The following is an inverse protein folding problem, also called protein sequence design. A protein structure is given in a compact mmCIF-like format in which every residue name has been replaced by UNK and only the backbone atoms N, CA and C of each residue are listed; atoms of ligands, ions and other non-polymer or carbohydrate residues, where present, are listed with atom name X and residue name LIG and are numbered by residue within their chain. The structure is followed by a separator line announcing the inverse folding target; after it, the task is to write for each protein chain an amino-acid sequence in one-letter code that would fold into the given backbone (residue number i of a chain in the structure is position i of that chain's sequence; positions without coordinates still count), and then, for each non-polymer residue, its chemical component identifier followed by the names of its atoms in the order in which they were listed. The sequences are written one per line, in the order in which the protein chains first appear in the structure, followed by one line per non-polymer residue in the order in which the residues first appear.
data_IF_201961272551
#
_entry.id   IF_201961272551
#
_cell.length_a   1.000
_cell.length_b   1.000
_cell.length_c   1.000
_cell.angle_alpha   90.00
_cell.angle_beta   90.00
_cell.angle_gamma   90.00
#
_symmetry.space_group_name_H-M   'P 1'
#
loop_
_entity.id
_entity.type
_entity.pdbx_description
1 polymer ?
#
# COMPACT_ATOMS: atom_id res chain seq x y z
N UNK A 1 -3.28 -9.93 -3.52
CA UNK A 1 -4.60 -9.50 -2.75
C UNK A 1 -5.13 -7.96 -3.62
N UNK A 2 -6.64 -8.12 -3.66
CA UNK A 2 -7.13 -6.78 -3.93
C UNK A 2 -7.14 -5.70 -2.82
N UNK A 3 -6.40 -4.39 -2.95
CA UNK A 3 -6.60 -4.18 -1.37
C UNK A 3 -7.39 -2.27 -1.57
N UNK A 4 -7.80 -2.24 -2.72
CA UNK A 4 -8.98 -0.97 -3.17
C UNK A 4 -7.99 0.11 -2.78
N UNK A 5 -9.01 0.73 -1.71
CA UNK A 5 -8.79 2.01 -1.29
C UNK A 5 -7.77 2.15 -0.01
N UNK A 6 -7.10 1.26 0.28
CA UNK A 6 -6.02 0.79 1.69
C UNK A 6 -5.19 2.21 1.64
N UNK A 7 -4.97 2.41 0.36
CA UNK A 7 -3.60 3.46 -0.16
C UNK A 7 -4.10 4.71 -0.72
N UNK A 8 -4.60 5.85 -0.48
CA UNK A 8 -4.99 6.51 -1.86
C UNK A 8 -3.76 7.40 -3.06
N UNK A 9 -2.55 7.13 -2.17
CA UNK A 9 -1.40 7.96 -2.72
C UNK A 9 -0.45 6.74 -2.90
N UNK A 10 0.43 6.43 -3.99
CA UNK A 10 1.61 5.31 -3.77
C UNK A 10 2.69 5.62 -3.20
N UNK A 11 2.95 7.15 -3.14
CA UNK A 11 4.01 7.86 -2.48
C UNK A 11 3.54 7.69 -0.40
N UNK A 12 2.80 8.55 -0.41
CA UNK A 12 2.36 9.50 1.02
C UNK A 12 2.34 8.56 1.83
N UNK A 13 0.62 7.71 0.98
CA UNK A 13 -0.26 6.23 2.27
C UNK A 13 1.20 4.97 2.38
N UNK A 14 2.08 4.99 1.68
CA UNK A 14 2.77 4.31 1.97
C UNK A 14 4.20 4.27 2.83
N UNK A 15 5.03 5.78 2.60
CA UNK A 15 5.76 6.27 3.23
C UNK A 15 5.63 7.11 4.69
N UNK A 16 4.37 7.17 4.83
CA UNK A 16 3.52 7.52 5.78
C UNK A 16 2.18 6.81 5.93
N UNK A 17 2.31 5.46 6.38
CA UNK A 17 0.76 5.05 6.47
C UNK A 17 -0.08 5.23 7.83
N UNK A 18 0.17 5.98 8.98
CA UNK A 18 -0.30 6.52 9.54
C UNK A 18 -0.73 7.62 9.51
N UNK A 19 -0.76 8.75 8.39
CA UNK A 19 -1.55 9.95 7.98
C UNK A 19 -2.69 9.54 7.93
N UNK A 20 -3.81 10.19 8.28
CA UNK A 20 -5.16 10.64 7.80
C UNK A 20 -4.99 10.81 6.70
N UNK A 21 -5.90 10.02 5.59
CA UNK A 21 -7.00 10.44 4.40
C UNK A 21 -7.97 11.14 4.74
N UNK A 22 -8.27 12.39 3.96
CA UNK A 22 -9.77 13.05 4.46
C UNK A 22 -10.90 12.33 4.07
N UNK A 23 -11.02 11.37 3.85
CA UNK A 23 -12.00 10.46 3.40
C UNK A 23 -11.90 9.54 3.83
N UNK A 24 -11.15 8.74 4.71
CA UNK A 24 -11.34 7.82 5.59
C UNK A 24 -12.89 7.98 6.77
N UNK A 25 -13.54 6.96 6.63
CA UNK A 25 -14.55 6.89 7.57
C UNK A 25 -14.45 7.14 8.39
N UNK A 26 -13.52 6.37 9.06
CA UNK A 26 -12.55 6.06 10.58
C UNK A 26 -11.07 6.03 10.30
N UNK A 27 -10.34 7.34 10.80
CA UNK A 27 -9.14 7.86 10.60
C UNK A 27 -7.74 7.21 11.63
N UNK A 28 -8.60 6.71 12.73
CA UNK A 28 -7.38 5.57 12.92
C UNK A 28 -7.84 4.36 13.01
N UNK A 29 -9.09 3.75 12.86
CA UNK A 29 -8.84 2.29 12.38
C UNK A 29 -8.01 2.45 10.59
N UNK A 30 -8.68 3.24 10.13
CA UNK A 30 -8.15 3.37 8.52
C UNK A 30 -6.79 3.21 9.01
N UNK A 31 -5.96 4.46 9.00
CA UNK A 31 -4.31 4.44 9.28
C UNK A 31 -4.07 3.48 9.96
N UNK A 32 -4.55 2.52 11.04
CA UNK A 32 -3.98 0.81 11.40
C UNK A 32 -4.61 -0.35 10.65
N UNK A 33 -5.03 -0.47 9.88
CA UNK A 33 -5.87 -1.15 8.92
C UNK A 33 -4.31 -1.13 7.96
N UNK A 34 -4.04 0.35 7.49
CA UNK A 34 -3.20 0.85 6.28
C UNK A 34 -2.04 -0.37 6.68
N UNK A 35 -1.63 0.29 8.09
CA UNK A 35 0.11 -0.04 8.69
C UNK A 35 -0.02 -2.12 8.94
N UNK A 36 -0.99 -2.16 9.09
CA UNK A 36 -1.08 -3.59 9.43
C UNK A 36 -0.87 -4.89 8.04
N UNK A 37 -1.60 -4.21 6.94
CA UNK A 37 -1.79 -4.55 5.79
C UNK A 37 -0.58 -4.77 5.05
N UNK A 38 -0.05 -3.38 4.83
CA UNK A 38 1.59 -2.98 4.10
C UNK A 38 2.26 -3.59 4.83
N UNK A 39 2.53 -3.74 5.99
CA UNK A 39 3.22 -4.69 7.12
C UNK A 39 2.85 -6.33 6.32
N UNK A 40 1.82 -6.95 6.26
CA UNK A 40 1.90 -7.99 6.02
C UNK A 40 1.93 -8.10 4.58
N UNK A 41 1.61 -7.11 3.63
CA UNK A 41 2.11 -7.79 2.08
C UNK A 41 3.83 -7.54 1.97
N UNK A 42 4.43 -6.41 2.74
CA UNK A 42 5.98 -6.72 3.12
C UNK A 42 6.64 -7.68 3.41
N UNK A 43 6.10 -8.09 4.27
CA UNK A 43 6.52 -9.32 5.32
C UNK A 43 6.66 -10.78 4.30
N UNK A 44 4.95 -11.11 3.69
CA UNK A 44 4.80 -12.38 3.03
C UNK A 44 5.05 -12.22 1.79
N UNK A 45 5.80 -11.20 1.11
CA UNK A 45 5.69 -10.51 -0.32
C UNK A 45 4.73 -10.79 -0.74
N UNK A 46 3.35 -10.76 -0.76
CA UNK A 46 1.98 -10.93 -1.30
C UNK A 46 2.03 -9.81 -2.51
N UNK A 47 1.91 -10.14 -3.89
CA UNK A 47 1.32 -8.91 -4.68
C UNK A 47 0.24 -8.31 -4.31
N UNK A 48 0.20 -7.02 -4.56
CA UNK A 48 -1.50 -6.35 -4.65
C UNK A 48 -1.73 -5.42 -5.59
N UNK A 49 -3.18 -5.30 -6.05
CA UNK A 49 -3.73 -5.03 -6.86
C UNK A 49 -4.41 -3.55 -6.06
N UNK A 50 -3.92 -2.32 -6.05
CA UNK A 50 -4.64 -0.69 -5.89
C UNK A 50 -5.35 0.03 -6.64
N UNK A 51 -6.45 0.60 -5.91
CA UNK A 51 -7.06 1.00 -7.31
C UNK A 51 -6.84 2.69 -7.58
N UNK A 52 -6.03 3.04 -6.22
CA UNK A 52 -5.40 4.57 -6.68
C UNK A 52 -3.62 4.01 -6.89
N UNK A 53 -3.24 3.20 -7.62
CA UNK A 53 -1.78 2.83 -7.61
C UNK A 53 -1.74 3.18 -9.06
N UNK A 54 -0.63 3.68 -9.47
CA UNK A 54 -0.22 3.94 -11.14
C UNK A 54 -0.58 2.57 -11.68
N UNK A 55 -1.45 3.21 -12.82
CA UNK A 55 -1.81 1.95 -13.37
C UNK A 55 -0.92 0.76 -14.43
N UNK A 56 -0.78 -0.33 -14.68
CA UNK A 56 -1.58 -1.37 -14.32
C UNK A 56 -2.36 -1.89 -12.43
N UNK A 57 -1.88 -0.68 -11.86
CA UNK A 57 -1.76 -0.80 -10.39
C UNK A 57 -1.56 -2.06 -9.50
N UNK A 58 -0.54 -2.65 -10.03
CA UNK A 58 -0.18 -3.94 -9.86
C UNK A 58 1.12 -3.93 -9.51
N UNK A 59 1.69 -4.69 -7.62
CA UNK A 59 3.45 -4.12 -7.42
C UNK A 59 3.40 -4.96 -6.60
N UNK A 60 4.11 -4.96 -5.69
CA UNK A 60 4.66 -5.15 -4.38
C UNK A 60 4.69 -3.92 -3.67
N UNK A 61 4.91 -4.32 -1.90
CA UNK A 61 5.31 -3.51 -1.01
C UNK A 61 6.75 -4.40 -0.45
N UNK A 62 7.39 -2.68 -0.35
CA UNK A 62 9.02 -2.95 0.59
C UNK A 62 8.80 -2.09 1.46
N UNK A 63 9.35 -2.55 3.02
CA UNK A 63 9.67 -1.89 4.00
C UNK A 63 10.61 -0.73 3.73
N UNK A 64 10.64 0.38 4.36
CA UNK A 64 11.55 1.55 3.67
C UNK A 64 11.38 2.86 4.92
N UNK A 65 12.83 2.49 5.72
CA UNK A 65 12.50 3.42 6.78
C UNK A 65 11.75 3.11 8.23
N UNK A 66 10.72 3.28 8.50
CA UNK A 66 9.62 3.90 9.27
C UNK A 66 8.14 2.87 8.53
N UNK A 67 8.68 3.33 6.96
CA UNK A 67 7.03 3.25 6.13
C UNK A 67 7.61 2.07 5.26
N UNK A 68 6.85 2.28 4.44
CA UNK A 68 6.54 1.39 2.76
C UNK A 68 6.92 1.97 1.88
N UNK A 69 7.62 1.45 0.56
CA UNK A 69 7.14 1.42 -0.99
C UNK A 69 6.57 0.99 -1.35
N UNK A 70 5.75 1.19 -2.58
CA UNK A 70 4.97 0.97 -3.52
C UNK A 70 5.88 0.29 -4.70
N UNK A 71 6.34 -0.90 -5.14
CA UNK A 71 7.24 -0.97 -5.99
C UNK A 71 6.23 -1.46 -7.66
N UNK A 72 6.16 -0.88 -8.09
CA UNK A 72 4.96 -1.39 -9.40
C UNK A 72 5.59 -2.53 -10.53
N UNK A 73 4.99 -3.26 -10.56
CA UNK A 73 5.42 -4.60 -11.73
C UNK A 73 5.41 -3.86 -12.90
N UNK A 74 6.65 -4.37 -13.73
CA UNK A 74 6.60 -4.15 -14.92
C UNK A 74 5.93 -4.61 -15.83
N UNK A 75 6.22 -5.38 -16.98
CA UNK A 75 5.85 -6.14 -17.90
C UNK A 75 5.99 -7.66 -17.48
N UNK A 76 6.77 -7.76 -15.98
CA UNK A 76 6.55 -9.65 -15.62
C UNK A 76 6.76 -9.09 -14.29
N UNK A 77 5.76 -10.42 -13.84
CA UNK A 77 5.76 -10.31 -12.30
C UNK A 77 6.99 -11.44 -12.24
N UNK A 78 7.96 -11.07 -11.30
CA UNK A 78 9.23 -11.82 -10.57
C UNK A 78 8.87 -12.23 -8.98
N UNK A 79 8.33 -13.50 -8.60
CA UNK A 79 8.16 -13.79 -7.60
C UNK A 79 9.48 -13.56 -7.04
#
# INVERSE_FOLDING_TARGET
MLTADLANHYVWSFAKPDWAFGFDGDTDMASKSRREVLGMLAADKIPMIGYHMPFPGVGHVETREDGFRFVPFTYQMHG
#
